data_IF_580477532530
#
_entry.id   IF_580477532530
#
_cell.length_a   1.000
_cell.length_b   1.000
_cell.length_c   1.000
_cell.angle_alpha   90.00
_cell.angle_beta   90.00
_cell.angle_gamma   90.00
#
_symmetry.space_group_name_H-M   'P 1'
#
loop_
_entity.id
_entity.type
_entity.pdbx_description
1 polymer ?
#
# COMPACT_ATOMS: atom_id res chain seq x y z
N UNK A 1 56.75 5.48 -22.01
CA UNK A 1 55.85 5.75 -21.16
C UNK A 1 54.85 6.62 -21.68
N UNK A 2 53.72 6.48 -22.39
CA UNK A 2 52.91 7.50 -22.50
C UNK A 2 51.44 6.62 -22.65
N UNK A 3 50.25 6.61 -22.41
CA UNK A 3 49.05 6.19 -22.44
C UNK A 3 48.61 6.63 -23.33
N UNK A 4 47.67 5.85 -24.59
CA UNK A 4 46.96 5.61 -25.77
C UNK A 4 45.40 6.01 -25.08
N UNK A 5 45.45 8.11 -25.74
CA UNK A 5 43.99 8.15 -25.70
C UNK A 5 43.09 7.78 -26.87
N UNK A 6 42.51 7.15 -27.13
CA UNK A 6 41.13 7.33 -28.41
C UNK A 6 40.51 5.97 -27.97
N UNK A 7 39.40 6.01 -27.23
CA UNK A 7 38.25 5.64 -27.75
C UNK A 7 36.82 6.25 -26.91
N UNK A 8 36.07 7.45 -27.71
CA UNK A 8 35.46 7.88 -27.43
C UNK A 8 34.75 8.50 -28.80
N UNK A 9 33.72 8.05 -29.75
CA UNK A 9 33.35 8.13 -30.48
C UNK A 9 31.86 9.28 -30.11
N UNK A 10 32.14 10.47 -30.22
CA UNK A 10 31.20 11.17 -30.15
C UNK A 10 29.93 11.11 -31.56
N UNK A 11 28.48 10.19 -31.59
CA UNK A 11 27.88 10.24 -32.05
C UNK A 11 27.09 11.76 -32.41
N UNK A 12 26.74 12.35 -33.23
CA UNK A 12 26.17 13.84 -33.78
C UNK A 12 24.72 13.21 -33.12
N UNK A 13 24.34 14.23 -32.35
CA UNK A 13 22.93 14.23 -32.58
C UNK A 13 21.90 14.82 -33.26
N UNK A 14 20.85 14.15 -34.32
CA UNK A 14 20.28 14.98 -35.33
C UNK A 14 19.62 15.29 -34.56
N UNK A 15 19.01 16.41 -35.33
CA UNK A 15 17.21 17.63 -34.55
C UNK A 15 16.29 16.78 -34.40
N UNK A 16 15.75 16.72 -33.79
CA UNK A 16 14.41 15.60 -33.61
C UNK A 16 12.99 16.02 -34.63
N UNK A 17 13.17 14.46 -35.12
CA UNK A 17 11.78 14.12 -36.22
C UNK A 17 11.10 13.40 -35.23
N UNK A 18 9.72 14.52 -34.95
CA UNK A 18 8.56 13.76 -34.50
C UNK A 18 8.27 12.45 -34.26
N UNK A 19 8.62 11.50 -33.86
CA UNK A 19 8.31 10.29 -33.79
C UNK A 19 7.23 10.18 -32.88
N UNK A 20 6.02 9.53 -32.86
CA UNK A 20 4.58 9.41 -32.42
C UNK A 20 5.49 8.20 -31.47
N UNK A 21 5.95 7.99 -30.35
CA UNK A 21 6.12 7.25 -29.08
C UNK A 21 5.19 6.12 -29.28
N UNK A 22 4.88 5.16 -29.74
CA UNK A 22 4.21 3.95 -29.35
C UNK A 22 4.06 3.74 -27.54
N UNK A 23 3.05 3.68 -27.24
CA UNK A 23 2.67 3.89 -26.13
C UNK A 23 2.41 2.04 -25.59
N UNK A 24 2.99 1.43 -25.72
CA UNK A 24 3.37 -0.01 -25.78
C UNK A 24 4.37 -0.42 -25.07
N UNK A 25 4.84 0.41 -23.86
CA UNK A 25 6.17 -0.49 -23.03
C UNK A 25 5.03 -1.10 -22.47
N UNK A 26 5.56 -2.30 -22.62
CA UNK A 26 4.92 -3.30 -22.35
C UNK A 26 4.12 -3.64 -20.55
N UNK A 27 3.12 -3.56 -20.54
CA UNK A 27 2.39 -4.34 -19.51
C UNK A 27 2.48 -5.78 -19.25
N UNK A 28 2.95 -6.10 -18.66
CA UNK A 28 3.85 -7.78 -18.25
C UNK A 28 1.86 -8.43 -18.14
N UNK A 29 1.96 -8.82 -19.38
CA UNK A 29 0.81 -9.76 -19.74
C UNK A 29 0.38 -10.44 -18.48
N UNK A 30 -0.59 -10.69 -17.92
CA UNK A 30 -0.99 -11.44 -17.02
C UNK A 30 -1.04 -13.03 -17.09
N UNK A 31 -0.63 -14.07 -16.27
CA UNK A 31 -0.69 -15.12 -16.53
C UNK A 31 -2.23 -15.37 -16.54
N UNK A 32 -2.96 -16.37 -17.21
CA UNK A 32 -4.27 -16.79 -17.61
C UNK A 32 -4.09 -17.75 -16.61
N UNK A 33 -3.27 -18.30 -15.48
CA UNK A 33 -3.42 -19.17 -14.29
C UNK A 33 -3.75 -18.41 -13.22
N UNK A 34 -3.27 -16.63 -13.29
CA UNK A 34 -3.51 -16.00 -11.60
C UNK A 34 -4.96 -15.69 -11.90
N UNK A 35 -5.77 -15.80 -13.38
CA UNK A 35 -6.88 -14.52 -13.91
C UNK A 35 -7.89 -14.52 -12.45
N UNK A 36 -8.42 -14.12 -11.77
CA UNK A 36 -9.80 -14.12 -10.61
C UNK A 36 -10.94 -14.43 -11.63
N UNK A 37 -11.84 -15.06 -11.84
CA UNK A 37 -13.32 -15.26 -12.21
C UNK A 37 -13.85 -15.62 -10.80
N UNK A 38 -14.79 -15.01 -10.70
CA UNK A 38 -15.68 -14.99 -9.49
C UNK A 38 -17.24 -14.23 -9.87
N UNK A 39 -18.39 -14.48 -9.38
CA UNK A 39 -19.39 -14.38 -10.12
C UNK A 39 -20.14 -13.39 -8.76
N UNK A 40 -19.97 -13.13 -7.57
CA UNK A 40 -20.22 -12.28 -6.61
C UNK A 40 -19.82 -10.66 -6.81
N UNK A 41 -20.93 -10.22 -6.61
CA UNK A 41 -20.59 -8.56 -6.57
C UNK A 41 -20.23 -7.71 -5.50
N UNK A 42 -20.33 -6.46 -5.67
CA UNK A 42 -19.74 -5.59 -4.46
C UNK A 42 -21.04 -5.46 -3.17
N UNK A 43 -22.18 -6.19 -3.52
CA UNK A 43 -23.24 -6.45 -2.59
C UNK A 43 -22.79 -7.44 -1.55
N UNK A 44 -22.31 -8.03 -2.07
CA UNK A 44 -21.57 -9.82 -1.71
C UNK A 44 -20.65 -9.79 -0.71
N UNK A 45 -19.69 -9.09 -0.90
CA UNK A 45 -18.21 -8.13 -0.19
C UNK A 45 -18.78 -7.11 0.60
N UNK A 46 -20.05 -6.82 1.32
CA UNK A 46 -19.99 -5.70 1.79
C UNK A 46 -19.44 -5.55 3.01
N UNK A 47 -19.49 -6.96 3.84
CA UNK A 47 -18.76 -7.37 5.28
C UNK A 47 -17.59 -8.73 5.29
N UNK A 48 -17.59 -8.81 4.39
CA UNK A 48 -16.46 -10.19 3.88
C UNK A 48 -15.34 -9.41 2.80
N UNK A 49 -14.45 -9.91 3.34
CA UNK A 49 -13.35 -10.16 1.86
C UNK A 49 -13.55 -11.27 0.88
N UNK A 50 -12.72 -11.30 -0.29
CA UNK A 50 -13.14 -12.47 -1.07
C UNK A 50 -12.78 -13.84 -0.57
N UNK A 51 -12.05 -13.85 0.64
CA UNK A 51 -11.99 -15.79 1.33
C UNK A 51 -13.43 -16.01 1.83
N UNK A 52 -14.24 -14.72 2.03
CA UNK A 52 -15.03 -15.02 2.85
C UNK A 52 -14.89 -14.29 4.32
N UNK A 53 -13.77 -13.91 4.54
CA UNK A 53 -13.30 -13.40 6.08
C UNK A 53 -13.88 -11.80 6.30
N UNK A 54 -14.41 -11.73 7.33
CA UNK A 54 -14.84 -10.25 7.81
C UNK A 54 -13.35 -9.47 7.46
N UNK A 55 -13.96 -8.44 6.80
CA UNK A 55 -13.16 -6.95 5.90
C UNK A 55 -12.86 -6.77 7.70
N UNK A 56 -13.35 -6.32 8.81
CA UNK A 56 -12.47 -5.44 9.73
C UNK A 56 -11.35 -6.57 10.44
N UNK A 57 -11.53 -7.74 10.72
CA UNK A 57 -10.48 -8.64 10.72
C UNK A 57 -9.08 -8.47 9.71
N UNK A 58 -9.55 -9.19 8.31
CA UNK A 58 -8.43 -8.55 7.12
C UNK A 58 -7.75 -6.96 7.43
N UNK A 59 -8.57 -6.19 7.50
CA UNK A 59 -7.76 -4.96 7.78
C UNK A 59 -6.86 -5.10 8.74
N UNK A 60 -7.37 -5.54 10.14
CA UNK A 60 -6.27 -5.34 11.28
C UNK A 60 -4.87 -7.05 11.22
N UNK A 61 -5.08 -7.71 10.52
CA UNK A 61 -3.81 -8.38 9.74
C UNK A 61 -3.10 -8.10 8.82
N UNK A 62 -3.98 -7.39 7.83
CA UNK A 62 -2.74 -6.50 6.58
C UNK A 62 -1.79 -5.50 7.42
N UNK A 63 -2.48 -4.85 8.76
CA UNK A 63 -1.91 -3.88 9.72
C UNK A 63 -0.57 -4.46 10.36
N UNK A 64 -0.93 -5.83 10.71
CA UNK A 64 0.41 -6.55 11.84
C UNK A 64 1.28 -7.10 10.82
N UNK A 65 0.56 -7.36 9.38
CA UNK A 65 1.70 -8.20 8.75
C UNK A 65 2.61 -7.08 8.26
N UNK A 66 2.25 -5.51 8.23
CA UNK A 66 3.30 -4.90 7.63
C UNK A 66 4.05 -4.14 8.44
N UNK A 67 3.36 -4.45 9.85
CA UNK A 67 4.39 -4.53 10.77
C UNK A 67 5.20 -4.78 11.75
N UNK A 68 5.08 -6.43 11.24
CA UNK A 68 5.37 -6.94 11.27
C UNK A 68 6.86 -7.70 9.94
N UNK A 69 6.81 -6.92 8.94
CA UNK A 69 7.92 -6.84 8.08
C UNK A 69 7.18 -8.50 6.68
N UNK A 70 5.83 -9.06 7.46
CA UNK A 70 5.65 -10.23 6.74
C UNK A 70 5.44 -10.04 4.86
N UNK A 71 5.88 -10.03 4.16
CA UNK A 71 5.78 -9.77 2.35
C UNK A 71 4.69 -10.88 1.78
N UNK A 72 4.82 -12.15 2.29
CA UNK A 72 3.98 -12.72 1.59
C UNK A 72 2.25 -12.42 2.47
N UNK A 73 2.60 -12.68 3.68
CA UNK A 73 1.16 -12.52 4.48
C UNK A 73 0.35 -10.94 4.05
N UNK A 74 1.28 -9.66 3.93
CA UNK A 74 0.94 -8.41 3.45
C UNK A 74 -0.08 -8.51 2.03
N UNK A 75 0.65 -8.92 1.05
CA UNK A 75 0.22 -8.95 -0.22
C UNK A 75 -0.79 -10.31 -0.13
N UNK A 76 -0.95 -10.89 0.54
CA UNK A 76 -2.18 -11.98 0.55
C UNK A 76 -3.30 -10.56 1.29
N UNK A 77 -3.14 -10.21 1.80
CA UNK A 77 -4.67 -9.37 2.52
C UNK A 77 -4.69 -8.24 1.50
N UNK A 78 -4.07 -7.78 0.90
CA UNK A 78 -4.37 -6.64 -0.43
C UNK A 78 -4.94 -7.74 -1.37
N UNK A 79 -4.66 -8.70 -1.74
CA UNK A 79 -4.94 -9.34 -3.00
C UNK A 79 -6.65 -9.71 -2.55
N UNK A 80 -6.56 -10.16 -1.02
CA UNK A 80 -7.93 -10.45 0.05
C UNK A 80 -8.82 -9.56 -0.55
N UNK A 81 -8.34 -7.96 -0.49
CA UNK A 81 -9.53 -6.62 -0.25
C UNK A 81 -9.21 -6.35 -1.62
N UNK A 82 -8.54 -6.01 -2.61
CA UNK A 82 -8.90 -6.28 -3.74
C UNK A 82 -9.56 -6.75 -4.50
N UNK A 83 -9.77 -8.06 -4.83
CA UNK A 83 -10.71 -9.28 -5.17
C UNK A 83 -12.14 -8.59 -4.62
N UNK A 84 -12.15 -8.39 -3.53
CA UNK A 84 -13.78 -7.86 -2.72
C UNK A 84 -13.84 -6.58 -3.50
N UNK A 85 -13.27 -5.74 -4.25
CA UNK A 85 -13.29 -4.41 -4.87
C UNK A 85 -13.05 -3.43 -3.65
N UNK A 86 -12.37 -3.25 -2.60
CA UNK A 86 -11.85 -2.46 -1.82
C UNK A 86 -10.49 -1.56 -2.33
N UNK A 87 -11.17 -1.91 -3.45
CA UNK A 87 -9.40 -1.00 -4.38
C UNK A 87 -9.31 -0.17 -3.88
N UNK A 88 -9.62 1.06 -3.70
CA UNK A 88 -9.50 2.75 -3.42
C UNK A 88 -8.73 2.64 -2.13
N UNK A 89 -10.17 1.80 -1.34
CA UNK A 89 -9.45 2.01 0.25
C UNK A 89 -8.03 1.30 0.65
N UNK A 90 -7.70 0.25 -0.10
CA UNK A 90 -6.80 -0.50 0.06
C UNK A 90 -5.52 0.76 -0.13
N UNK A 91 -5.62 1.06 -1.65
CA UNK A 91 -4.17 2.51 -1.52
C UNK A 91 -4.42 3.26 -0.89
N UNK A 92 -5.84 3.96 -0.62
CA UNK A 92 -5.78 4.89 0.73
C UNK A 92 -4.80 4.49 1.66
N UNK A 93 -4.92 3.17 2.29
CA UNK A 93 -4.31 2.39 3.71
C UNK A 93 -3.25 2.45 3.46
N UNK A 94 -2.40 2.03 2.47
CA UNK A 94 -1.30 1.35 2.23
C UNK A 94 -0.41 3.02 2.21
N UNK A 95 -0.92 4.23 1.37
CA UNK A 95 -0.38 5.42 1.54
C UNK A 95 -0.67 5.70 2.63
N UNK A 96 -0.97 5.64 3.76
CA UNK A 96 -1.37 6.24 5.09
C UNK A 96 -0.59 5.71 6.02
N UNK A 97 -0.56 3.95 5.76
CA UNK A 97 0.65 3.51 6.48
C UNK A 97 1.97 4.10 6.23
N UNK A 98 2.30 4.44 4.56
CA UNK A 98 3.72 5.06 4.75
C UNK A 98 3.94 6.25 5.38
N UNK A 99 2.77 7.06 5.46
CA UNK A 99 3.02 8.67 5.98
C UNK A 99 2.77 8.38 7.66
N UNK A 100 2.04 7.63 7.99
CA UNK A 100 2.16 7.31 9.97
C UNK A 100 3.00 6.42 10.43
N UNK A 101 3.74 5.63 9.25
CA UNK A 101 4.64 4.13 9.82
C UNK A 101 5.93 4.68 9.46
N UNK A 102 6.37 5.37 8.74
CA UNK A 102 7.94 5.55 7.81
C UNK A 102 8.14 7.24 8.02
N UNK A 103 7.20 8.08 7.53
CA UNK A 103 7.40 9.50 7.58
C UNK A 103 8.66 9.77 6.73
N UNK A 104 9.59 10.78 7.86
CA UNK A 104 11.14 11.21 7.43
C UNK A 104 11.94 9.80 7.22
N UNK A 105 11.71 8.68 7.75
CA UNK A 105 12.49 7.76 7.84
C UNK A 105 12.65 6.96 6.37
N UNK A 106 12.13 7.63 5.45
CA UNK A 106 12.01 7.10 4.38
C UNK A 106 12.08 8.35 3.42
N UNK A 107 12.48 9.44 3.42
CA UNK A 107 12.34 10.78 3.10
C UNK A 107 12.25 11.12 1.23
N UNK A 108 12.11 9.95 0.54
CA UNK A 108 11.85 10.30 -0.91
C UNK A 108 10.69 9.44 -1.23
N UNK A 109 9.70 9.07 0.12
CA UNK A 109 8.34 8.81 0.07
C UNK A 109 7.27 9.36 -0.62
N UNK A 110 7.52 10.52 0.26
CA UNK A 110 5.93 11.52 -0.62
C UNK A 110 5.96 11.48 -1.88
N UNK A 111 6.82 12.21 -2.61
CA UNK A 111 6.43 12.60 -3.89
C UNK A 111 6.78 11.18 -4.68
N UNK A 112 7.21 9.85 -4.08
CA UNK A 112 6.58 8.72 -4.67
C UNK A 112 5.08 8.15 -4.57
N UNK A 113 4.63 8.38 -3.46
CA UNK A 113 3.36 8.39 -3.52
C UNK A 113 2.88 8.92 -3.86
N UNK A 114 3.08 10.50 -4.27
CA UNK A 114 2.18 11.24 -5.06
C UNK A 114 2.19 10.72 -6.53
N UNK A 115 3.34 10.49 -6.77
CA UNK A 115 3.04 10.19 -8.53
C UNK A 115 2.44 8.66 -8.83
N UNK A 116 2.96 7.57 -7.55
CA UNK A 116 2.27 6.40 -8.10
C UNK A 116 0.35 6.43 -7.65
N UNK A 117 0.25 7.82 -6.73
CA UNK A 117 -1.14 8.23 -6.70
C UNK A 117 -1.71 8.26 -8.15
N UNK A 118 -1.25 9.67 -9.07
CA UNK A 118 -1.61 9.96 -10.11
C UNK A 118 -1.95 8.96 -10.93
N UNK A 119 -0.77 7.53 -11.42
CA UNK A 119 -0.76 6.48 -11.91
C UNK A 119 -1.86 5.99 -11.47
N UNK A 120 -2.11 5.10 -10.35
CA UNK A 120 -3.69 5.06 -9.43
C UNK A 120 -4.86 5.53 -9.78
N UNK A 121 -5.11 6.54 -9.78
CA UNK A 121 -6.57 7.36 -10.39
C UNK A 121 -6.65 7.46 -11.59
N UNK A 122 -4.93 7.48 -12.70
CA UNK A 122 -5.46 7.35 -14.47
C UNK A 122 -6.23 6.14 -14.30
N UNK A 123 -6.26 5.27 -13.97
CA UNK A 123 -7.04 3.76 -13.97
C UNK A 123 -8.24 3.24 -13.18
N UNK A 124 -8.11 4.01 -12.06
CA UNK A 124 -9.04 3.78 -11.12
C UNK A 124 -10.73 4.63 -11.48
N UNK A 125 -9.97 5.52 -11.30
CA UNK A 125 -11.19 6.99 -12.00
C UNK A 125 -11.99 6.34 -13.32
N UNK A 126 -11.47 5.55 -14.62
CA UNK A 126 -11.85 5.80 -15.62
C UNK A 126 -13.34 5.14 -15.63
N UNK A 127 -14.14 5.91 -16.18
CA UNK A 127 -15.50 5.20 -16.23
C UNK A 127 -15.97 3.97 -16.00
N UNK A 128 -14.82 3.29 -16.88
CA UNK A 128 -15.29 1.97 -17.72
C UNK A 128 -15.40 0.67 -16.15
N UNK A 129 -14.56 1.21 -15.15
CA UNK A 129 -14.61 0.97 -13.44
C UNK A 129 -15.34 1.05 -12.38
N UNK A 130 -16.26 2.17 -12.84
CA UNK A 130 -17.39 2.24 -11.96
C UNK A 130 -18.37 1.64 -11.44
N UNK A 131 -19.40 1.32 -10.51
CA UNK A 131 -20.14 0.33 -10.14
C UNK A 131 -19.75 -0.53 -9.88
N UNK A 132 -20.41 -1.93 -9.88
CA UNK A 132 -19.83 -3.64 -9.87
C UNK A 132 -18.39 -3.71 -10.78
N UNK A 133 -18.27 -3.03 -11.79
CA UNK A 133 -17.04 -3.25 -12.45
C UNK A 133 -16.03 -2.94 -12.21
N UNK A 134 -15.67 -1.96 -11.07
CA UNK A 134 -14.51 -1.66 -10.17
C UNK A 134 -13.70 -3.18 -9.61
N UNK A 135 -14.77 -4.11 -9.28
CA UNK A 135 -14.40 -5.65 -9.30
C UNK A 135 -13.69 -6.25 -10.46
N UNK A 136 -13.40 -5.95 -11.31
CA UNK A 136 -12.92 -6.31 -12.40
C UNK A 136 -10.96 -6.10 -12.76
N UNK A 137 -10.50 -4.66 -11.48
CA UNK A 137 -9.27 -4.31 -11.34
C UNK A 137 -9.02 -4.87 -10.76
N UNK A 138 -9.41 -6.29 -9.91
CA UNK A 138 -8.46 -7.54 -9.39
C UNK A 138 -7.53 -8.42 -10.42
N UNK A 139 -7.85 -7.81 -11.80
CA UNK A 139 -7.58 -8.65 -13.09
C UNK A 139 -6.03 -7.85 -13.70
N UNK A 140 -6.46 -6.28 -12.96
CA UNK A 140 -5.76 -5.43 -13.79
C UNK A 140 -3.92 -5.42 -13.44
N UNK A 141 -3.17 -6.19 -14.60
CA UNK A 141 -2.04 -6.00 -14.07
C UNK A 141 -1.20 -4.90 -13.42
N UNK A 142 -1.33 -3.42 -13.92
CA UNK A 142 -0.82 -2.57 -13.34
C UNK A 142 -1.30 -2.20 -11.86
N UNK A 143 -2.51 -2.55 -12.02
CA UNK A 143 -3.09 -2.03 -10.54
C UNK A 143 -2.05 -2.99 -9.45
N UNK A 144 -2.29 -4.52 -9.36
CA UNK A 144 -1.44 -5.47 -8.74
C UNK A 144 -0.05 -5.37 -8.88
N UNK A 145 0.82 -4.74 -9.83
CA UNK A 145 1.91 -3.81 -9.40
C UNK A 145 2.28 -2.81 -8.97
N UNK A 146 1.42 -1.57 -9.21
CA UNK A 146 1.41 -1.00 -7.76
C UNK A 146 1.41 -1.61 -6.30
N UNK A 147 0.23 -1.94 -6.29
CA UNK A 147 -0.11 -2.32 -4.59
C UNK A 147 1.34 -3.25 -4.03
N UNK A 148 1.86 -4.08 -5.05
CA UNK A 148 2.80 -4.93 -4.76
C UNK A 148 4.11 -3.88 -4.45
N UNK A 149 4.68 -2.94 -5.45
CA UNK A 149 5.33 -1.72 -5.34
C UNK A 149 5.76 -1.56 -3.93
N UNK A 150 4.04 -0.74 -3.68
CA UNK A 150 4.23 0.04 -2.43
C UNK A 150 4.57 -0.86 -0.94
N UNK A 151 3.63 -2.28 -1.02
CA UNK A 151 3.70 -2.82 -0.09
C UNK A 151 5.02 -3.64 0.23
N UNK A 152 5.69 -3.61 -0.64
CA UNK A 152 7.32 -3.93 -0.94
C UNK A 152 8.10 -2.47 -0.01
N UNK A 153 8.04 -1.61 -0.40
CA UNK A 153 8.26 -0.28 0.14
C UNK A 153 8.04 -0.25 1.15
N UNK A 154 6.85 -0.41 1.45
CA UNK A 154 6.24 -0.70 3.52
C UNK A 154 7.32 -0.89 4.16
N UNK A 155 7.38 -2.53 3.74
CA UNK A 155 7.91 -3.73 4.61
C UNK A 155 9.46 -3.52 4.61
N UNK A 156 10.40 -2.94 3.20
CA UNK A 156 11.53 -2.80 3.21
C UNK A 156 12.24 -1.41 4.09
N UNK A 157 11.08 -0.51 4.40
CA UNK A 157 11.67 1.01 5.01
C UNK A 157 11.19 0.61 6.54
N UNK A 158 12.99 1.50 7.06
CA UNK A 158 12.49 1.35 8.39
C UNK A 158 11.37 2.08 9.03
N UNK A 159 10.92 1.44 10.41
CA UNK A 159 9.37 2.18 10.64
C UNK A 159 9.21 3.15 11.83
N UNK A 160 8.78 4.02 11.52
CA UNK A 160 8.72 5.37 12.67
C UNK A 160 7.68 5.71 12.88
N UNK A 161 6.74 5.83 14.04
CA UNK A 161 5.18 6.61 14.30
C UNK A 161 5.44 7.66 14.05
N UNK A 162 4.06 8.40 13.42
CA UNK A 162 4.47 9.88 13.50
C UNK A 162 3.74 10.20 14.76
N UNK A 163 4.43 11.82 14.83
CA UNK A 163 3.31 12.08 16.53
C UNK A 163 1.87 12.54 15.89
N UNK A 164 1.67 12.57 17.11
CA UNK A 164 0.11 12.39 17.36
C UNK A 164 -0.18 13.54 17.46
N UNK A 165 -0.98 14.91 17.17
CA UNK A 165 -1.67 16.11 17.95
C UNK A 165 -1.71 15.87 19.52
N UNK A 166 -1.40 16.69 19.79
CA UNK A 166 -1.72 16.84 21.47
C UNK A 166 -2.92 17.00 21.53
N UNK A 167 -3.60 16.67 23.12
CA UNK A 167 -5.07 16.99 23.57
C UNK A 167 -5.32 17.94 23.71
N UNK A 168 -5.82 19.48 23.20
CA UNK A 168 -5.86 20.94 23.85
C UNK A 168 -7.36 20.45 24.70
N UNK A 169 -7.24 21.10 25.76
CA UNK A 169 -8.62 20.75 26.97
C UNK A 169 -9.03 22.56 26.66
N UNK A 170 -10.21 22.19 27.20
CA UNK A 170 -11.28 23.89 27.24
C UNK A 170 -10.93 24.89 27.50
N UNK A 171 -9.84 24.52 28.66
CA UNK A 171 -9.21 25.87 29.67
C UNK A 171 -8.51 26.70 28.68
N UNK A 172 -8.01 25.57 28.03
CA UNK A 172 -6.50 26.10 27.27
C UNK A 172 -7.26 27.44 26.05
N UNK A 173 -8.73 27.48 26.15
CA UNK A 173 -8.64 28.85 25.25
C UNK A 173 -9.58 30.09 25.93
N UNK A 174 -9.12 30.01 27.06
CA UNK A 174 -9.44 30.99 28.41
C UNK A 174 -7.78 32.24 27.62
N UNK A 175 -9.10 33.14 27.65
CA UNK A 175 -7.68 34.25 27.20
C UNK A 175 -6.45 34.26 27.97
N UNK A 176 -6.70 34.25 29.61
CA UNK A 176 -5.05 34.44 30.30
C UNK A 176 -4.01 33.21 29.88
N UNK A 177 -4.91 31.76 29.97
CA UNK A 177 -3.82 30.46 29.65
C UNK A 177 -3.36 30.60 28.22
N UNK A 178 -4.18 31.80 27.46
CA UNK A 178 -4.02 31.67 25.75
C UNK A 178 -2.28 32.34 26.00
N UNK A 179 -2.62 33.54 26.44
CA UNK A 179 -1.88 34.90 26.97
C UNK A 179 -0.38 34.53 27.42
N UNK A 180 -0.29 33.72 28.37
CA UNK A 180 0.76 32.83 28.82
C UNK A 180 1.73 31.92 28.52
N UNK A 181 0.98 31.40 27.34
CA UNK A 181 1.59 30.60 26.51
C UNK A 181 2.44 30.84 24.85
N UNK A 182 2.22 32.31 24.85
CA UNK A 182 2.39 33.10 23.49
C UNK A 182 4.15 33.52 23.81
N UNK A 183 5.00 33.22 22.80
CA UNK A 183 6.55 33.12 22.84
C UNK A 183 6.79 33.82 21.61
N UNK A 184 6.14 34.15 20.81
CA UNK A 184 6.25 34.62 19.24
C UNK A 184 6.17 36.53 19.80
N UNK A 185 7.51 37.00 19.12
CA UNK A 185 7.31 38.65 19.41
C UNK A 185 6.11 38.99 18.51
N UNK A 186 6.13 40.42 18.93
CA UNK A 186 4.45 40.90 18.42
C UNK A 186 4.89 40.94 16.93
N UNK A 187 3.44 40.97 16.13
CA UNK A 187 3.69 40.79 14.53
C UNK A 187 4.44 42.60 14.32
N UNK A 188 4.68 43.88 15.22
CA UNK A 188 5.13 44.53 14.90
C UNK A 188 6.81 44.81 14.81
N UNK A 189 7.02 44.01 15.41
CA UNK A 189 8.43 43.82 15.52
C UNK A 189 9.28 43.48 14.52
N UNK A 190 9.67 43.90 13.73
CA UNK A 190 10.39 43.24 12.09
C UNK A 190 11.62 42.41 12.55
N UNK A 191 12.01 42.40 13.56
CA UNK A 191 13.45 41.96 14.01
C UNK A 191 13.31 40.16 14.20
N UNK A 192 12.28 38.97 13.74
CA UNK A 192 12.14 37.68 13.49
C UNK A 192 12.03 37.51 12.04
N UNK A 193 12.70 37.74 11.35
CA UNK A 193 12.88 36.73 9.68
C UNK A 193 11.36 36.01 9.63
N UNK A 194 11.42 35.39 10.75
CA UNK A 194 9.65 34.48 10.82
C UNK A 194 8.45 35.02 10.70
N UNK A 195 8.08 35.90 11.40
CA UNK A 195 7.13 36.86 12.22
C UNK A 195 6.64 37.57 10.61
N UNK A 196 7.60 38.28 10.32
CA UNK A 196 7.09 38.94 9.00
C UNK A 196 7.05 38.32 8.22
N UNK A 197 7.49 36.77 7.98
CA UNK A 197 6.95 35.70 6.79
C UNK A 197 5.38 35.58 7.18
N UNK A 198 4.78 35.20 8.24
CA UNK A 198 3.93 34.75 8.81
C UNK A 198 2.41 35.99 7.93
N UNK A 199 3.51 37.48 8.79
CA UNK A 199 2.35 38.65 8.53
C UNK A 199 2.14 38.77 6.91
N UNK A 200 2.74 38.44 6.12
CA UNK A 200 2.59 38.69 4.32
C UNK A 200 1.61 37.72 4.38
N UNK A 201 1.46 36.58 4.75
CA UNK A 201 0.33 35.69 4.20
C UNK A 201 -1.41 36.38 4.72
N UNK A 202 -1.42 37.24 5.73
CA UNK A 202 -2.58 37.65 6.25
C UNK A 202 -3.41 38.17 5.03
N UNK A 203 -4.66 37.72 4.95
CA UNK A 203 -5.78 38.41 4.08
C UNK A 203 -6.84 39.26 4.95
N UNK A 204 -7.89 39.59 4.15
CA UNK A 204 -8.90 39.87 4.95
C UNK A 204 -9.93 39.32 5.20
N UNK A 205 -10.32 39.27 6.23
CA UNK A 205 -11.72 38.26 7.17
C UNK A 205 -10.71 36.89 8.05
N UNK A 206 -9.32 36.81 7.85
CA UNK A 206 -8.64 35.86 8.72
C UNK A 206 -9.16 36.50 10.11
N UNK A 207 -9.39 35.49 11.09
CA UNK A 207 -9.81 35.92 12.47
C UNK A 207 -8.94 36.03 13.16
N UNK A 208 -8.74 37.50 14.53
CA UNK A 208 -7.69 37.49 15.16
C UNK A 208 -7.09 36.28 15.67
N UNK A 209 -7.60 35.13 15.98
CA UNK A 209 -7.25 34.29 17.32
C UNK A 209 -6.45 33.43 16.31
N UNK A 210 -6.85 33.49 15.13
CA UNK A 210 -6.24 32.83 14.15
C UNK A 210 -4.67 33.04 14.02
N UNK A 211 -4.79 34.20 13.40
CA UNK A 211 -3.84 34.77 13.31
C UNK A 211 -2.63 35.06 14.46
N UNK A 212 -3.09 35.27 15.79
CA UNK A 212 -2.09 34.44 16.60
C UNK A 212 -1.30 33.54 17.16
N UNK A 213 -2.43 32.37 16.66
CA UNK A 213 -1.94 31.00 17.12
C UNK A 213 -1.30 30.76 15.71
N UNK A 214 -1.45 31.13 14.54
CA UNK A 214 -0.60 30.83 13.04
C UNK A 214 1.02 31.71 13.39
N UNK A 215 0.96 32.92 14.09
CA UNK A 215 2.19 33.31 14.61
C UNK A 215 3.27 32.93 15.01
N UNK A 216 2.21 32.30 16.37
CA UNK A 216 3.25 30.99 16.86
C UNK A 216 3.30 29.85 16.11
N UNK A 217 2.58 29.52 15.64
CA UNK A 217 2.90 27.83 14.98
C UNK A 217 4.08 27.93 14.08
N UNK A 218 4.17 29.31 13.33
CA UNK A 218 5.10 29.98 12.64
C UNK A 218 6.53 30.45 12.92
N UNK A 219 6.65 30.88 14.61
CA UNK A 219 7.92 31.43 14.83
C UNK A 219 8.74 29.69 15.37
N UNK A 220 7.43 29.21 16.26
CA UNK A 220 8.35 27.37 16.55
C UNK A 220 8.50 26.59 15.07
N UNK A 221 7.48 26.82 14.14
CA UNK A 221 8.68 25.86 12.65
C UNK A 221 9.73 26.43 12.43
N UNK A 222 10.06 27.84 12.57
CA UNK A 222 11.11 28.33 12.17
C UNK A 222 12.35 27.72 13.36
N UNK A 223 12.05 28.00 14.35
CA UNK A 223 13.02 27.62 15.51
C UNK A 223 13.01 26.00 15.21
N UNK A 224 12.81 24.98 14.66
CA UNK A 224 12.31 23.57 14.54
C UNK A 224 11.97 23.41 15.68
N UNK A 225 11.04 23.64 16.50
CA UNK A 225 10.63 23.27 18.00
C UNK A 225 9.57 22.48 17.97
N UNK A 226 9.24 21.28 16.73
CA UNK A 226 8.43 20.45 16.49
C UNK A 226 7.39 20.11 17.90
N UNK A 227 6.97 20.02 18.79
CA UNK A 227 6.35 19.72 19.83
C UNK A 227 5.71 21.07 20.24
N UNK A 228 6.04 22.07 20.02
CA UNK A 228 5.47 23.30 20.33
C UNK A 228 4.71 23.86 18.61
N UNK A 229 5.26 23.36 17.97
CA UNK A 229 4.45 23.77 16.81
C UNK A 229 2.98 22.51 16.75
N UNK A 230 3.60 21.28 16.83
CA UNK A 230 2.32 20.51 16.90
C UNK A 230 1.08 20.86 18.18
N UNK A 231 1.51 21.50 19.03
CA UNK A 231 0.36 22.14 19.99
C UNK A 231 -0.43 23.51 19.31
N UNK A 232 0.28 24.37 18.72
CA UNK A 232 -0.49 25.18 18.11
C UNK A 232 -1.33 24.48 16.47
N UNK A 233 -1.09 23.63 16.27
CA UNK A 233 -1.30 23.01 15.40
C UNK A 233 -2.96 22.21 15.65
N UNK A 234 -2.71 21.80 16.55
CA UNK A 234 -3.69 21.05 17.61
C UNK A 234 -4.52 22.24 17.95
N UNK A 235 -4.17 23.12 18.45
CA UNK A 235 -4.82 24.03 19.20
C UNK A 235 -5.61 25.26 17.79
N UNK A 236 -5.42 25.33 16.54
CA UNK A 236 -5.88 25.93 15.47
C UNK A 236 -7.17 25.01 15.12
N UNK A 237 -6.82 23.86 15.05
CA UNK A 237 -7.90 22.67 14.40
C UNK A 237 -8.74 22.45 15.50
N UNK A 238 -8.73 22.47 16.64
CA UNK A 238 -9.57 22.10 17.64
C UNK A 238 -10.62 23.98 17.89
N UNK A 239 -10.08 24.45 17.80
CA UNK A 239 -10.72 25.81 18.04
C UNK A 239 -11.79 26.11 16.55
N UNK A 240 -11.22 25.85 15.58
CA UNK A 240 -12.13 25.90 13.94
C UNK A 240 -13.33 24.99 14.79
N UNK A 241 -13.10 23.43 15.40
CA UNK A 241 -14.16 22.37 15.91
C UNK A 241 -15.06 23.38 16.65
N UNK A 242 -14.11 23.98 17.59
CA UNK A 242 -15.41 24.32 18.97
C UNK A 242 -16.14 25.61 18.25
N UNK A 243 -15.79 26.41 17.05
CA UNK A 243 -16.33 27.39 16.44
C UNK A 243 -17.59 26.81 15.66
N UNK A 244 -17.14 26.04 14.74
CA UNK A 244 -17.71 25.26 13.80
C UNK A 244 -18.76 25.10 14.56
N UNK A 245 -18.92 23.79 15.64
CA UNK A 245 -20.06 23.39 16.69
C UNK A 245 -20.88 24.23 16.86
N UNK A 246 -20.45 25.42 17.44
CA UNK A 246 -21.30 26.97 18.26
C UNK A 246 -22.04 27.98 17.13
N UNK A 247 -21.36 27.82 16.33
CA UNK A 247 -21.91 28.84 15.10
C UNK A 247 -22.43 28.16 13.82
N UNK A 248 -22.15 27.28 13.51
CA UNK A 248 -22.35 26.36 12.11
C UNK A 248 -21.18 26.56 11.36
N UNK A 249 -21.00 27.54 11.30
CA UNK A 249 -19.67 28.05 10.12
C UNK A 249 -18.38 28.43 11.06
N UNK A 250 -17.24 28.02 10.35
CA UNK A 250 -15.49 28.79 10.77
C UNK A 250 -15.07 29.13 9.58
N UNK A 251 -15.25 30.30 9.06
CA UNK A 251 -14.58 30.82 7.85
C UNK A 251 -13.33 31.49 8.18
N UNK A 252 -12.57 30.96 7.20
CA UNK A 252 -11.16 32.43 7.12
C UNK A 252 -10.76 32.83 5.78
N UNK A 253 -10.34 33.94 5.41
CA UNK A 253 -10.11 34.54 4.30
C UNK A 253 -10.15 33.80 3.05
N UNK A 254 -10.76 34.29 2.20
CA UNK A 254 -10.86 33.35 0.79
C UNK A 254 -9.22 33.08 -0.01
N UNK A 255 -8.59 31.92 0.10
CA UNK A 255 -7.47 31.16 -0.73
C UNK A 255 -7.74 29.97 -1.73
N UNK A 256 -7.94 30.69 -3.06
CA UNK A 256 -8.03 30.06 -4.11
C UNK A 256 -6.65 28.99 -4.64
N UNK A 257 -7.37 27.68 -4.35
CA UNK A 257 -6.60 26.36 -4.12
C UNK A 257 -6.83 25.55 -5.89
N UNK A 258 -6.08 25.70 -6.38
CA UNK A 258 -6.17 24.65 -7.77
C UNK A 258 -6.31 23.27 -7.18
N UNK A 259 -7.35 22.61 -8.05
CA UNK A 259 -8.21 21.31 -8.34
C UNK A 259 -8.78 21.54 -6.80
N UNK A 260 -8.84 22.50 -5.98
CA UNK A 260 -10.30 22.22 -5.09
C UNK A 260 -11.47 22.92 -5.64
N UNK A 261 -12.44 22.52 -4.78
CA UNK A 261 -13.46 23.16 -4.83
C UNK A 261 -13.55 24.10 -4.47
N UNK A 262 -14.32 25.64 -5.04
CA UNK A 262 -14.38 26.96 -4.41
C UNK A 262 -15.19 26.69 -3.05
N UNK A 263 -15.82 26.33 -2.94
CA UNK A 263 -16.78 26.29 -1.39
C UNK A 263 -15.77 25.99 -0.76
N UNK A 264 -15.00 25.71 -0.13
CA UNK A 264 -13.31 24.97 0.46
C UNK A 264 -12.67 26.26 0.85
N UNK A 265 -12.40 26.61 -0.39
CA UNK A 265 -11.53 28.00 -0.37
C UNK A 265 -11.35 28.80 1.60
N UNK A 266 -11.85 29.02 2.29
CA UNK A 266 -12.82 29.47 3.28
C UNK A 266 -11.45 28.62 4.48
N UNK A 267 -11.39 27.34 4.30
CA UNK A 267 -10.87 26.63 5.53
C UNK A 267 -9.40 26.83 5.53
N UNK A 268 -9.56 27.12 6.76
CA UNK A 268 -8.20 27.44 8.05
C UNK A 268 -6.92 26.42 7.62
N UNK A 269 -7.17 25.20 7.16
CA UNK A 269 -6.32 24.02 6.53
C UNK A 269 -5.22 24.95 5.57
N UNK A 270 -5.95 25.92 4.64
CA UNK A 270 -5.28 26.42 3.41
C UNK A 270 -4.12 27.36 4.16
N UNK A 271 -4.68 28.06 5.14
CA UNK A 271 -3.50 29.37 6.08
C UNK A 271 -3.07 28.44 6.53
N UNK A 272 -2.98 27.28 7.22
CA UNK A 272 -1.69 26.22 7.69
C UNK A 272 -1.05 26.00 6.38
N UNK A 273 -0.93 25.38 5.58
CA UNK A 273 -0.39 24.91 4.33
C UNK A 273 0.38 26.28 3.38
N UNK A 274 -0.48 27.41 3.26
CA UNK A 274 0.11 28.54 2.86
C UNK A 274 1.34 29.01 4.01
N UNK A 275 1.68 28.54 5.57
CA UNK A 275 2.74 28.90 6.21
C UNK A 275 3.76 28.22 5.84
N UNK A 276 3.36 26.26 5.95
CA UNK A 276 4.13 25.67 5.27
C UNK A 276 5.31 25.87 4.11
N UNK A 277 4.12 26.15 3.55
CA UNK A 277 4.91 26.08 1.97
C UNK A 277 6.02 27.50 1.98
N UNK A 278 5.30 28.64 2.47
CA UNK A 278 6.59 29.58 2.69
C UNK A 278 7.70 29.43 3.47
N UNK A 279 7.59 29.09 4.29
CA UNK A 279 8.76 28.92 5.37
C UNK A 279 9.88 27.87 4.95
N UNK A 280 9.11 26.58 3.71
CA UNK A 280 9.67 25.98 2.82
C UNK A 280 10.48 26.98 1.60
N UNK A 281 9.88 27.51 0.81
CA UNK A 281 10.36 28.56 -0.49
C UNK A 281 11.41 29.00 0.88
N UNK A 282 11.68 29.85 1.66
CA UNK A 282 12.38 30.54 2.39
C UNK A 282 13.27 29.95 3.09
N UNK A 283 13.24 28.94 3.30
CA UNK A 283 14.71 28.55 4.42
C UNK A 283 15.34 27.13 3.71
N UNK A 284 14.78 26.71 2.09
CA UNK A 284 15.43 25.69 1.30
C UNK A 284 15.47 26.01 0.10
N UNK A 285 14.63 27.04 -0.44
CA UNK A 285 14.58 27.39 -1.84
C UNK A 285 15.87 27.89 -2.40
N UNK A 286 16.79 28.03 -1.91
CA UNK A 286 18.26 28.09 -2.83
C UNK A 286 19.17 27.15 -2.39
N UNK A 287 18.84 25.71 -1.97
CA UNK A 287 19.69 24.67 -1.39
C UNK A 287 19.46 23.64 -2.18
N UNK A 288 20.27 22.80 -2.67
CA UNK A 288 20.52 21.67 -3.31
C UNK A 288 19.67 20.55 -2.15
N UNK A 289 19.33 20.59 -1.75
CA UNK A 289 18.55 19.60 -0.28
C UNK A 289 17.35 20.08 0.07
N UNK A 290 17.44 21.77 -0.44
CA UNK A 290 16.25 22.25 0.02
C UNK A 290 15.34 22.33 -1.68
N UNK A 291 15.88 22.00 -2.61
CA UNK A 291 15.32 21.06 -3.85
C UNK A 291 14.69 20.09 -3.04
N UNK A 292 15.20 18.95 -2.52
CA UNK A 292 14.55 17.83 -2.19
C UNK A 292 12.83 17.67 -1.19
N UNK A 293 13.69 18.94 -0.02
CA UNK A 293 12.34 18.87 0.75
C UNK A 293 11.31 19.70 0.26
N UNK A 294 11.57 20.57 -0.64
CA UNK A 294 10.60 21.51 -1.55
C UNK A 294 9.61 20.22 -2.14
N UNK A 295 10.36 19.86 -3.13
CA UNK A 295 9.46 18.45 -3.97
C UNK A 295 8.77 17.55 -2.74
N UNK A 296 9.40 16.94 -1.71
CA UNK A 296 8.52 16.63 -0.37
C UNK A 296 7.28 17.10 -0.08
N UNK A 297 7.44 18.20 0.26
CA UNK A 297 6.31 18.91 0.89
C UNK A 297 5.11 19.39 -0.47
N UNK A 298 5.40 19.40 -1.54
CA UNK A 298 5.09 19.68 -2.13
C UNK A 298 4.22 18.85 -2.58
N UNK A 299 4.49 17.55 -3.04
CA UNK A 299 3.90 16.00 -2.50
C UNK A 299 2.86 15.93 -1.75
N UNK A 300 3.53 15.98 -0.53
CA UNK A 300 2.20 16.22 0.40
C UNK A 300 1.34 16.79 0.17
N UNK A 301 1.44 18.02 0.22
CA UNK A 301 0.32 18.96 0.11
C UNK A 301 -0.81 18.72 -1.40
N UNK A 302 -0.20 18.23 -2.53
CA UNK A 302 -0.52 17.79 -3.53
C UNK A 302 -1.70 16.40 -3.26
N UNK A 303 -1.27 15.77 -2.23
CA UNK A 303 -1.84 14.25 -1.61
C UNK A 303 -3.24 14.80 -1.01
N UNK A 304 -2.56 16.10 0.02
CA UNK A 304 -3.38 16.62 0.66
C UNK A 304 -5.27 17.14 -0.05
N UNK A 305 -4.42 17.83 -0.71
CA UNK A 305 -5.76 18.84 -1.75
C UNK A 305 -6.32 17.66 -2.64
N UNK A 306 -5.78 16.53 -2.91
CA UNK A 306 -6.69 15.44 -4.34
C UNK A 306 -7.92 15.21 -3.40
N UNK A 307 -9.25 15.44 -4.23
CA UNK A 307 -10.46 15.00 -3.79
C UNK A 307 -10.49 15.65 -2.23
N UNK A 308 -10.52 17.11 -1.98
CA UNK A 308 -10.58 17.04 -0.37
C UNK A 308 -12.01 17.42 -0.18
N UNK A 309 -12.90 17.40 0.77
CA UNK A 309 -13.73 17.34 1.41
C UNK A 309 -13.94 17.80 2.99
N UNK A 310 -14.88 18.75 3.00
CA UNK A 310 -14.81 18.59 5.33
C UNK A 310 -14.31 17.39 5.84
N UNK A 311 -14.89 16.75 5.86
CA UNK A 311 -13.89 15.26 6.51
C UNK A 311 -12.79 14.74 6.03
N UNK A 312 -11.91 15.63 5.19
CA UNK A 312 -10.35 14.99 5.10
C UNK A 312 -9.85 15.69 6.02
N UNK A 313 -9.98 16.59 6.74
CA UNK A 313 -9.18 17.55 7.64
C UNK A 313 -8.17 16.66 8.49
N UNK A 314 -9.62 15.63 9.17
CA UNK A 314 -9.64 14.84 10.35
C UNK A 314 -8.74 13.56 9.63
N UNK A 315 -9.14 12.97 8.45
CA UNK A 315 -8.58 12.32 7.98
C UNK A 315 -6.89 12.28 7.21
N UNK A 316 -6.54 13.40 7.14
CA UNK A 316 -5.34 13.88 6.03
C UNK A 316 -4.56 14.63 6.85
N UNK A 317 -5.07 14.93 8.39
CA UNK A 317 -3.60 15.77 9.25
C UNK A 317 -2.37 15.37 9.50
N UNK A 318 -2.35 13.92 9.19
CA UNK A 318 -0.71 13.35 9.01
C UNK A 318 0.05 13.90 8.14
N UNK A 319 -0.31 14.48 7.29
CA UNK A 319 0.24 14.71 6.04
C UNK A 319 0.75 16.30 6.33
N UNK A 320 -0.07 17.39 7.01
CA UNK A 320 0.66 18.15 7.85
C UNK A 320 1.71 18.13 8.65
N UNK A 321 1.29 17.09 9.32
CA UNK A 321 2.61 16.78 10.49
C UNK A 321 4.12 16.45 9.87
N UNK A 322 3.41 15.48 8.93
CA UNK A 322 4.55 14.68 8.09
C UNK A 322 5.69 16.42 7.32
N UNK A 323 5.03 16.97 7.05
CA UNK A 323 5.48 18.31 6.02
C UNK A 323 6.59 19.37 7.28
N UNK A 324 5.47 19.30 8.46
CA UNK A 324 6.48 20.11 9.96
C UNK A 324 8.03 19.31 9.97
N UNK A 325 7.88 17.73 10.14
CA UNK A 325 8.73 16.74 10.46
C UNK A 325 9.86 17.75 9.27
N UNK A 326 9.42 17.22 8.07
CA UNK A 326 10.31 17.86 6.81
C UNK A 326 11.13 18.98 7.30
N UNK A 327 10.58 20.30 8.21
CA UNK A 327 11.36 21.76 8.20
C UNK A 327 12.10 21.39 9.79
N UNK A 328 11.84 20.10 10.89
CA UNK A 328 11.99 20.75 11.75
C UNK A 328 12.88 19.92 12.70
N UNK A 329 13.00 18.59 11.46
CA UNK A 329 13.22 17.27 11.92
C UNK A 329 14.85 17.12 10.85
N UNK A 330 16.22 16.92 11.36
CA UNK A 330 17.29 16.66 10.32
C UNK A 330 16.88 14.95 9.66
N UNK A 331 17.07 15.59 8.45
CA UNK A 331 16.74 14.68 7.79
C UNK A 331 18.07 13.28 6.73
N UNK A 332 18.14 12.36 7.09
CA UNK A 332 18.68 11.44 6.14
C UNK A 332 18.63 11.17 4.85
N UNK A 333 18.88 12.08 3.96
CA UNK A 333 18.73 11.73 2.53
C UNK A 333 19.70 10.62 1.92
N UNK A 334 20.35 10.63 2.53
CA UNK A 334 21.67 9.05 1.73
C UNK A 334 20.54 7.75 2.25
N UNK A 335 19.37 7.49 2.93
CA UNK A 335 18.63 6.57 3.06
C UNK A 335 18.07 6.50 1.78
N UNK A 336 18.27 5.37 0.86
CA UNK A 336 17.83 4.89 -0.29
C UNK A 336 16.13 4.98 -0.17
N UNK A 337 14.83 5.26 -1.28
CA UNK A 337 13.78 4.64 -1.29
C UNK A 337 13.46 3.12 -1.10
N UNK A 338 14.38 2.32 -2.10
CA UNK A 338 14.28 0.86 -1.90
C UNK A 338 15.40 0.20 -1.53
N UNK A 339 15.65 -0.10 -0.43
CA UNK A 339 17.04 -0.66 0.12
C UNK A 339 17.76 -1.67 -0.43
N UNK A 340 16.70 -2.58 -0.60
CA UNK A 340 16.62 -3.79 -1.51
C UNK A 340 15.99 -4.18 -2.46
N UNK A 341 16.60 -3.95 -3.86
CA UNK A 341 16.36 -3.79 -4.92
C UNK A 341 15.12 -5.43 -5.57
N UNK A 342 16.23 -6.30 -5.20
CA UNK A 342 15.77 -7.53 -5.73
C UNK A 342 15.04 -8.46 -4.66
N UNK A 343 14.69 -7.96 -3.85
CA UNK A 343 13.60 -8.26 -2.68
C UNK A 343 12.12 -7.62 -3.41
N UNK A 344 11.97 -6.38 -3.82
CA UNK A 344 10.85 -5.81 -4.61
C UNK A 344 11.00 -6.59 -5.96
N UNK A 345 11.74 -6.87 -6.74
CA UNK A 345 11.78 -7.48 -8.21
C UNK A 345 11.56 -8.74 -7.91
N UNK A 346 11.18 -9.73 -6.87
CA UNK A 346 10.96 -10.98 -6.74
C UNK A 346 9.54 -10.60 -6.58
N UNK A 347 9.04 -9.73 -5.23
CA UNK A 347 7.68 -9.76 -5.08
C UNK A 347 6.61 -9.18 -6.36
N UNK A 348 7.28 -8.14 -7.10
CA UNK A 348 6.93 -7.67 -7.96
C UNK A 348 6.16 -8.89 -9.03
N UNK A 349 7.29 -9.95 -9.55
CA UNK A 349 7.11 -10.92 -10.33
C UNK A 349 6.16 -12.25 -9.92
N UNK A 350 6.42 -12.19 -8.08
CA UNK A 350 5.93 -13.01 -6.97
C UNK A 350 4.17 -12.97 -6.60
N UNK A 351 3.78 -11.77 -7.02
CA UNK A 351 2.42 -11.64 -6.47
C UNK A 351 1.22 -12.49 -7.12
N UNK A 352 1.48 -12.55 -8.16
CA UNK A 352 0.55 -13.32 -9.29
C UNK A 352 0.21 -14.24 -8.84
N UNK A 353 1.29 -15.55 -8.28
CA UNK A 353 1.40 -16.56 -7.23
C UNK A 353 0.53 -16.77 -6.13
N UNK A 354 0.59 -15.19 -5.64
CA UNK A 354 -0.47 -15.19 -4.61
C UNK A 354 -2.26 -15.14 -5.11
N UNK A 355 -2.23 -14.51 -6.40
CA UNK A 355 -3.52 -14.42 -6.29
C UNK A 355 -3.82 -16.10 -7.46
N UNK A 356 -2.39 -17.15 -7.65
CA UNK A 356 -3.08 -18.23 -7.81
C UNK A 356 -3.75 -18.99 -6.85
N UNK A 357 -3.03 -18.84 -5.37
CA UNK A 357 -3.42 -19.70 -3.81
C UNK A 357 -4.55 -18.94 -3.94
N UNK A 358 -5.51 -18.36 -4.36
CA UNK A 358 -6.41 -17.70 -3.86
C UNK A 358 -7.87 -18.21 -4.76
N UNK A 359 -7.44 -18.69 -5.64
CA UNK A 359 -8.58 -19.60 -6.97
C UNK A 359 -9.50 -20.33 -6.33
N UNK A 360 -8.92 -20.93 -5.32
CA UNK A 360 -10.06 -22.11 -4.65
C UNK A 360 -10.95 -21.84 -3.90
N UNK A 361 -10.54 -19.98 -3.14
CA UNK A 361 -11.99 -18.93 -2.74
C UNK A 361 -12.70 -18.76 -4.03
N UNK A 362 -12.76 -18.93 -5.59
CA UNK A 362 -13.46 -18.31 -5.81
C UNK A 362 -15.15 -19.33 -6.08
N UNK A 363 -16.40 -18.37 -5.93
CA UNK A 363 -17.38 -18.63 -6.53
C UNK A 363 -17.70 -18.29 -7.96
N UNK A 364 -17.98 -19.76 -8.68
CA UNK A 364 -18.50 -19.71 -9.98
C UNK A 364 -19.75 -20.19 -9.76
N UNK A 365 -21.31 -19.28 -9.95
CA UNK A 365 -22.48 -19.30 -9.97
C UNK A 365 -22.42 -20.73 -10.53
N UNK A 366 -22.69 -22.17 -10.27
CA UNK A 366 -23.11 -23.12 -10.38
C UNK A 366 -23.26 -24.18 -9.25
N UNK A 367 -22.74 -23.93 -7.68
CA UNK A 367 -22.65 -24.15 -6.48
C UNK A 367 -23.44 -23.36 -5.55
N UNK A 368 -24.67 -23.07 -4.96
CA UNK A 368 -24.85 -22.92 -3.78
C UNK A 368 -24.03 -22.93 -2.91
N UNK A 369 -23.20 -22.96 -1.77
CA UNK A 369 -23.34 -22.98 -0.19
C UNK A 369 -23.18 -22.24 0.32
N UNK A 370 -24.23 -21.67 0.64
CA UNK A 370 -24.84 -20.33 2.14
C UNK A 370 -23.93 -21.38 3.22
N UNK A 371 -22.62 -21.90 3.63
CA UNK A 371 -22.02 -22.11 4.47
C UNK A 371 -21.26 -21.32 4.98
N UNK A 372 -21.67 -19.96 5.92
CA UNK A 372 -20.43 -18.98 6.34
C UNK A 372 -19.65 -19.66 7.18
N UNK A 373 -18.33 -19.67 6.99
CA UNK A 373 -17.13 -19.98 7.17
C UNK A 373 -17.08 -18.82 9.36
N UNK A 374 -17.19 -19.84 9.94
CA UNK A 374 -16.74 -19.59 11.34
C UNK A 374 -15.14 -19.73 11.15
N UNK A 375 -14.09 -18.88 11.84
CA UNK A 375 -12.89 -18.80 11.10
C UNK A 375 -12.23 -18.46 13.23
N UNK A 376 -10.94 -18.80 13.66
CA UNK A 376 -10.42 -18.55 14.67
C UNK A 376 -8.64 -18.26 14.34
N UNK A 377 -8.32 -17.21 15.16
CA UNK A 377 -7.13 -16.52 14.17
C UNK A 377 -6.04 -17.56 15.05
N UNK A 378 -5.06 -18.18 15.08
CA UNK A 378 -3.97 -18.91 15.53
C UNK A 378 -2.85 -18.81 14.43
N UNK A 379 -1.45 -18.12 15.37
CA UNK A 379 -0.23 -17.90 14.70
C UNK A 379 0.22 -17.01 13.60
N UNK A 380 -1.18 -16.03 13.44
CA UNK A 380 -1.13 -14.53 12.67
C UNK A 380 -1.49 -15.38 11.49
N UNK A 381 -2.02 -16.64 11.04
CA UNK A 381 -3.13 -17.37 10.19
C UNK A 381 -4.47 -17.17 10.66
N UNK A 382 -5.81 -17.24 9.47
CA UNK A 382 -7.09 -17.67 10.13
C UNK A 382 -7.31 -19.24 9.43
N UNK A 383 -7.37 -19.80 10.55
CA UNK A 383 -7.73 -21.29 10.14
C UNK A 383 -9.50 -21.51 10.39
N UNK A 384 -10.48 -22.22 9.67
CA UNK A 384 -11.43 -22.15 9.58
C UNK A 384 -12.17 -23.74 10.29
N UNK A 385 -12.87 -23.67 11.56
CA UNK A 385 -13.27 -25.12 12.11
C UNK A 385 -13.32 -26.03 11.80
N UNK A 386 -13.16 -26.20 10.27
CA UNK A 386 -13.40 -27.35 9.17
C UNK A 386 -12.18 -27.35 8.66
N UNK A 387 -11.22 -26.83 9.14
CA UNK A 387 -9.85 -26.78 8.37
C UNK A 387 -9.08 -27.90 8.72
N UNK A 388 -9.37 -28.61 9.89
CA UNK A 388 -8.60 -29.93 10.16
C UNK A 388 -9.31 -31.09 9.54
N UNK A 389 -10.51 -31.06 9.32
CA UNK A 389 -11.84 -31.84 8.78
C UNK A 389 -11.62 -31.95 6.99
N UNK A 390 -11.24 -30.67 6.44
CA UNK A 390 -10.59 -30.07 5.10
C UNK A 390 -9.13 -31.03 4.82
N UNK A 391 -8.38 -30.93 5.48
CA UNK A 391 -7.34 -31.54 5.60
C UNK A 391 -7.30 -32.84 6.11
N UNK A 392 -8.20 -33.45 6.68
CA UNK A 392 -7.96 -35.18 6.27
C UNK A 392 -8.54 -35.65 5.67
N UNK A 393 -9.71 -34.99 4.55
CA UNK A 393 -10.68 -35.15 3.32
C UNK A 393 -9.58 -35.18 2.16
N UNK A 394 -8.47 -34.03 2.41
CA UNK A 394 -7.53 -33.95 1.54
C UNK A 394 -6.58 -35.47 1.19
N UNK A 395 -6.49 -35.50 3.09
CA UNK A 395 -5.76 -36.88 2.99
C UNK A 395 -6.59 -38.45 2.22
N UNK A 396 -7.61 -37.94 2.62
CA UNK A 396 -8.29 -39.62 2.28
C UNK A 396 -8.47 -39.42 0.74
N UNK A 397 -8.81 -38.32 0.37
CA UNK A 397 -8.42 -38.36 -1.45
C UNK A 397 -7.43 -38.59 -1.86
N UNK A 398 -6.70 -38.38 -1.42
CA UNK A 398 -4.57 -38.84 -1.46
C UNK A 398 -4.81 -39.98 -1.47
N UNK A 399 -4.71 -40.91 -0.39
CA UNK A 399 -4.57 -42.28 -0.42
C UNK A 399 -5.98 -43.01 -1.15
N UNK A 400 -7.42 -42.44 -1.23
CA UNK A 400 -8.14 -43.30 -2.24
C UNK A 400 -7.35 -43.09 -3.57
N UNK A 401 -6.44 -41.81 -4.13
CA UNK A 401 -6.22 -41.80 -5.48
C UNK A 401 -5.25 -42.75 -5.24
N UNK A 402 -3.96 -42.88 -4.54
CA UNK A 402 -3.12 -43.58 -4.41
C UNK A 402 -3.37 -45.10 -4.53
N UNK A 403 -4.71 -45.94 -3.76
CA UNK A 403 -5.18 -47.44 -3.73
C UNK A 403 -5.76 -47.46 -5.56
N UNK A 404 -6.57 -46.51 -5.84
CA UNK A 404 -6.62 -46.43 -7.22
C UNK A 404 -5.75 -46.58 -8.48
N UNK A 405 -4.55 -45.91 -7.98
CA UNK A 405 -3.28 -46.21 -8.63
C UNK A 405 -2.43 -47.65 -8.73
N UNK A 406 -2.36 -48.15 -7.48
CA UNK A 406 -2.25 -49.27 -7.36
C UNK A 406 -3.17 -50.67 -8.17
N UNK A 407 -3.94 -50.31 -7.87
CA UNK A 407 -5.24 -51.21 -8.45
C UNK A 407 -5.09 -51.32 -9.91
N UNK A 408 -4.71 -50.01 -10.24
CA UNK A 408 -4.78 -50.04 -12.14
C UNK A 408 -3.19 -50.50 -12.33
N UNK A 409 -2.28 -50.40 -11.65
CA UNK A 409 -0.84 -51.17 -11.88
C UNK A 409 -1.14 -52.40 -11.74
N UNK A 410 -1.83 -53.10 -10.77
CA UNK A 410 -1.53 -54.29 -10.29
C UNK A 410 -3.06 -55.35 -11.74
N UNK A 411 -3.73 -54.75 -12.18
CA UNK A 411 -4.71 -54.96 -13.08
C UNK A 411 -3.86 -54.66 -14.91
N UNK A 412 -3.30 -53.76 -15.20
CA UNK A 412 -2.20 -53.72 -15.92
C UNK A 412 -1.54 -55.05 -16.01
N UNK A 413 -0.39 -55.01 -14.70
CA UNK A 413 0.23 -56.37 -14.65
C UNK A 413 -0.14 -57.75 -14.50
N UNK A 414 -1.66 -58.19 -14.38
CA UNK A 414 -2.55 -58.88 -14.90
C UNK A 414 -2.93 -59.25 -16.10
N UNK A 415 -2.90 -58.63 -16.70
CA UNK A 415 -3.17 -58.40 -17.91
C UNK A 415 -2.41 -58.82 -18.52
N UNK A 416 -0.76 -57.74 -18.76
CA UNK A 416 0.11 -58.60 -19.47
C UNK A 416 0.34 -59.64 -19.00
N UNK A 417 0.48 -60.02 -17.69
CA UNK A 417 0.76 -62.04 -17.67
C UNK A 417 -0.15 -62.27 -18.20
N UNK A 418 -1.33 -62.02 -18.09
CA UNK A 418 -2.22 -63.34 -19.28
C UNK A 418 -1.99 -63.56 -20.40
N UNK A 419 -1.28 -62.04 -21.17
CA UNK A 419 -1.18 -61.80 -22.76
C UNK A 419 0.32 -62.58 -22.69
N UNK A 420 1.29 -62.64 -22.02
CA UNK A 420 2.43 -63.11 -21.88
C UNK A 420 2.47 -64.69 -22.06
N UNK A 421 1.18 -65.31 -21.12
CA UNK A 421 0.79 -66.68 -20.75
C UNK A 421 0.39 -67.25 -22.31
N UNK A 422 -0.18 -66.47 -22.82
CA UNK A 422 -1.07 -66.83 -23.92
C UNK A 422 -0.12 -66.92 -25.09
N UNK A 423 0.95 -65.83 -24.86
CA UNK A 423 1.92 -65.72 -26.50
C UNK A 423 2.83 -67.09 -25.89
N UNK A 424 3.30 -67.61 -25.10
CA UNK A 424 4.01 -68.85 -24.30
C UNK A 424 3.30 -70.15 -24.47
N UNK A 425 1.76 -70.02 -24.73
CA UNK A 425 0.96 -71.04 -24.83
C UNK A 425 0.85 -71.88 -23.32
N UNK A 426 1.52 -71.36 -22.49
CA UNK A 426 1.66 -71.95 -21.21
C UNK A 426 0.09 -71.26 -20.27
N UNK A 427 -0.10 -72.09 -19.27
CA UNK A 427 -1.14 -71.06 -18.08
C UNK A 427 -0.72 -70.07 -17.43
N UNK A 428 -1.22 -69.65 -16.73
CA UNK A 428 -0.68 -68.58 -15.54
C UNK A 428 0.06 -69.03 -14.62
N UNK A 429 -0.31 -70.25 -14.17
CA UNK A 429 0.17 -70.80 -12.90
C UNK A 429 2.17 -71.70 -13.58
N UNK A 430 1.90 -71.91 -14.60
CA UNK A 430 3.37 -72.82 -15.38
C UNK A 430 3.96 -71.52 -15.69
N UNK A 431 3.63 -70.48 -16.19
CA UNK A 431 4.29 -69.22 -16.34
C UNK A 431 4.93 -68.53 -14.59
N UNK A 432 3.96 -68.49 -13.30
CA UNK A 432 5.44 -68.20 -12.50
C UNK A 432 5.64 -69.14 -11.95
N UNK A 433 5.44 -70.24 -11.59
CA UNK A 433 6.89 -71.37 -11.84
C UNK A 433 7.95 -70.85 -12.47
N UNK A 434 7.69 -71.09 -14.15
CA UNK A 434 8.50 -70.73 -14.46
C UNK A 434 9.97 -69.43 -14.30
N UNK A 435 9.07 -68.58 -13.71
CA UNK A 435 9.46 -66.76 -13.13
C UNK A 435 10.47 -67.06 -12.20
N UNK A 436 10.01 -67.85 -10.91
CA UNK A 436 10.27 -68.21 -9.69
C UNK A 436 11.44 -69.10 -10.28
N UNK A 437 11.33 -69.90 -11.24
CA UNK A 437 12.74 -70.75 -11.10
C UNK A 437 13.90 -70.24 -12.08
N UNK A 438 13.78 -69.37 -12.82
CA UNK A 438 14.56 -68.11 -13.65
C UNK A 438 14.87 -67.26 -12.49
N UNK A 439 14.24 -66.68 -11.29
CA UNK A 439 15.08 -65.92 -10.77
C UNK A 439 15.37 -66.76 -9.58
N UNK A 440 15.48 -67.65 -9.31
CA UNK A 440 16.81 -68.52 -8.27
C UNK A 440 17.74 -68.82 -9.65
N UNK A 441 18.12 -68.92 -10.54
CA UNK A 441 18.85 -69.16 -11.68
C UNK A 441 19.65 -67.72 -11.42
N UNK A 442 19.31 -66.89 -11.26
CA UNK A 442 19.86 -65.52 -11.16
C UNK A 442 20.34 -65.10 -9.73
N UNK A 443 19.72 -65.48 -9.27
CA UNK A 443 20.39 -65.01 -7.94
C UNK A 443 21.57 -66.40 -7.02
N UNK A 444 21.38 -67.92 -8.00
CA UNK A 444 22.50 -68.28 -7.69
C UNK A 444 23.68 -67.79 -8.51
N UNK A 445 23.33 -67.50 -9.93
CA UNK A 445 24.51 -67.26 -10.92
C UNK A 445 25.36 -66.07 -10.25
N UNK A 446 25.04 -65.11 -9.31
CA UNK A 446 25.87 -64.14 -8.50
C UNK A 446 25.02 -62.70 -9.32
N UNK A 447 24.18 -62.71 -10.12
CA UNK A 447 23.89 -61.84 -11.02
C UNK A 447 22.71 -60.78 -10.29
N UNK A 448 23.28 -59.97 -9.54
CA UNK A 448 22.52 -58.84 -8.49
C UNK A 448 23.07 -57.91 -8.73
N UNK A 449 22.75 -56.59 -9.45
CA UNK A 449 23.39 -55.20 -9.09
C UNK A 449 22.49 -54.43 -7.51
#
# INVERSE_FOLDING_TARGET
MSINTSQYTYSKINPVTNQQYDANIGIPVQSAQSKIIDSRTLKDFKEQAFGGYNRTNVSSALDKSLLSDKIEASLYWVAQLLSSGATNSVWEKLCTFCIKQINIYNPKLPEFIYNRTLEWYKITDNPKYSKDNILQLRNHPSIRLLLAELVSIIILSKKRKINTLPRIKKEEFIIDSFKSRLEAPDTSATNSQCSALCSSLYIDGDPSEIRVAINEMCHHLCAGHNAKSLYWLAWIMEWEHINTKRYGKYNCGLRTIEGVDGKWYNDVVWFIWAIINKIVSVKFGQSFSGGQVTGQVTALYNLYKYKFTAGAKSRKHFLIINAMLYITELIDWQTQLIDRPAILYQNLLGYDKIFVTMKPQQINSSAQSKDLMNIVVENNYMITEKHKQYEEDKQRNLVKQQELHKQRTLTKERLAKEHLAKQKKINVHSLDKLTAVSKLDKVLNGDIF
#
